data_IF_663701930544
#
_entry.id   IF_663701930544
#
_cell.length_a   1.000
_cell.length_b   1.000
_cell.length_c   1.000
_cell.angle_alpha   90.00
_cell.angle_beta   90.00
_cell.angle_gamma   90.00
#
_symmetry.space_group_name_H-M   'P 1'
#
loop_
_entity.id
_entity.type
_entity.pdbx_description
1 polymer ?
#
# COMPACT_ATOMS: atom_id res chain seq x y z
N UNK A 1 26.21 14.26 5.89
CA UNK A 1 25.44 13.11 5.80
C UNK A 1 24.61 12.19 5.73
N UNK A 2 24.56 11.27 4.87
CA UNK A 2 23.60 10.60 4.35
C UNK A 2 22.16 9.90 5.17
N UNK A 3 21.46 9.68 4.86
CA UNK A 3 20.50 8.83 5.49
C UNK A 3 20.65 7.50 4.87
N UNK A 4 20.16 6.18 6.04
CA UNK A 4 20.32 5.66 5.75
C UNK A 4 18.82 4.44 4.68
N UNK A 5 19.31 4.47 3.66
CA UNK A 5 18.51 3.83 2.83
C UNK A 5 17.84 2.44 2.95
N UNK A 6 16.15 2.50 2.61
CA UNK A 6 15.78 0.78 2.24
C UNK A 6 15.98 0.44 0.95
N UNK A 7 16.45 -0.95 0.87
CA UNK A 7 16.30 -1.19 -0.55
C UNK A 7 15.09 -1.91 -0.99
N UNK A 8 14.74 -1.58 -1.91
CA UNK A 8 13.37 -2.11 -3.19
C UNK A 8 14.12 -3.61 -3.32
N UNK A 9 13.09 -4.67 -2.97
CA UNK A 9 12.35 -5.66 -3.37
C UNK A 9 12.23 -5.92 -4.92
N UNK A 10 11.63 -7.59 -5.18
CA UNK A 10 11.43 -7.57 -6.57
C UNK A 10 9.99 -7.55 -6.10
N UNK A 11 8.74 -7.03 -6.17
CA UNK A 11 7.39 -7.06 -5.70
C UNK A 11 6.50 -8.16 -6.88
N UNK A 12 6.95 -8.98 -8.72
CA UNK A 12 6.40 -9.29 -9.08
C UNK A 12 6.80 -10.63 -8.42
N UNK A 13 7.69 -11.26 -8.00
CA UNK A 13 8.08 -12.30 -7.27
C UNK A 13 7.31 -12.55 -5.78
N UNK A 14 6.64 -11.94 -5.27
CA UNK A 14 5.69 -11.80 -4.21
C UNK A 14 4.40 -12.84 -4.35
N UNK A 15 4.14 -13.61 -3.47
CA UNK A 15 3.45 -14.71 -3.37
C UNK A 15 2.14 -14.32 -2.15
N UNK A 16 1.33 -14.88 -2.47
CA UNK A 16 0.00 -14.68 -1.20
C UNK A 16 0.59 -15.99 -0.19
N UNK A 17 0.27 -15.43 0.83
CA UNK A 17 1.14 -16.33 2.36
C UNK A 17 2.41 -15.95 2.44
N UNK A 18 3.04 -15.14 1.77
CA UNK A 18 4.39 -14.47 2.14
C UNK A 18 4.41 -13.32 3.34
N UNK A 19 4.91 -14.14 3.94
CA UNK A 19 5.07 -13.12 5.66
C UNK A 19 5.75 -11.62 5.54
N UNK A 20 5.01 -10.76 5.85
CA UNK A 20 5.26 -9.66 5.65
C UNK A 20 5.42 -8.66 6.98
N UNK A 21 6.20 -7.35 6.88
CA UNK A 21 6.02 -6.66 8.13
C UNK A 21 5.97 -5.03 7.58
N UNK A 22 5.37 -4.33 8.55
CA UNK A 22 5.42 -2.86 8.13
C UNK A 22 5.93 -1.79 9.51
N UNK A 23 6.10 -0.97 9.71
CA UNK A 23 6.94 0.01 10.41
C UNK A 23 6.43 1.24 9.86
N UNK A 24 5.36 2.30 11.30
CA UNK A 24 4.96 3.60 10.73
C UNK A 24 5.03 4.12 12.15
N UNK A 25 4.02 5.04 11.78
CA UNK A 25 3.63 5.77 13.26
C UNK A 25 1.76 5.96 13.42
N UNK A 26 1.35 5.08 13.80
CA UNK A 26 -0.31 4.48 14.04
C UNK A 26 -0.43 5.73 15.01
N UNK A 27 -1.59 6.44 14.73
CA UNK A 27 -2.44 7.31 16.03
C UNK A 27 -0.80 8.08 16.41
N UNK A 28 -0.36 8.68 15.57
CA UNK A 28 1.26 9.56 16.14
C UNK A 28 0.48 10.95 17.21
N UNK A 29 -0.54 11.63 16.64
CA UNK A 29 -1.13 12.55 17.08
C UNK A 29 -1.72 12.45 18.51
N UNK A 30 -1.58 10.92 19.33
CA UNK A 30 -2.41 10.06 20.58
C UNK A 30 -1.28 9.91 21.04
N UNK A 31 -0.44 8.97 20.81
CA UNK A 31 0.41 8.19 21.31
C UNK A 31 1.75 8.43 21.13
N UNK A 32 2.24 10.27 20.46
CA UNK A 32 3.61 10.51 20.12
C UNK A 32 3.59 9.31 18.63
N UNK A 33 4.95 10.26 18.49
CA UNK A 33 6.01 9.85 17.39
C UNK A 33 6.57 8.55 17.67
N UNK A 34 6.20 7.34 17.95
CA UNK A 34 6.97 6.58 18.15
C UNK A 34 6.49 5.12 17.01
N UNK A 35 7.68 4.24 16.55
CA UNK A 35 7.25 3.59 15.87
C UNK A 35 6.89 2.45 15.73
N UNK A 36 5.89 1.84 15.61
CA UNK A 36 5.54 0.99 15.85
C UNK A 36 5.44 -0.55 14.76
N UNK A 37 5.86 -1.95 14.97
CA UNK A 37 6.18 -2.74 13.64
C UNK A 37 4.91 -3.61 13.89
N UNK A 38 4.08 -3.83 12.64
CA UNK A 38 3.09 -4.61 12.23
C UNK A 38 3.42 -5.80 11.58
N UNK A 39 3.23 -7.46 11.71
CA UNK A 39 3.35 -8.17 11.02
C UNK A 39 2.15 -8.93 10.72
N UNK A 40 1.96 -9.35 9.56
CA UNK A 40 0.75 -10.11 8.58
C UNK A 40 1.76 -10.82 7.25
N UNK A 41 0.49 -11.06 6.42
CA UNK A 41 0.88 -11.48 5.27
C UNK A 41 -0.16 -10.71 4.06
N UNK A 42 1.14 -11.43 2.72
CA UNK A 42 0.34 -10.79 1.72
C UNK A 42 -1.22 -11.90 1.88
N UNK A 43 -2.47 -11.57 1.40
CA UNK A 43 -3.45 -12.27 1.63
C UNK A 43 -3.99 -12.48 0.02
N UNK A 44 -4.14 -11.32 -0.66
CA UNK A 44 -4.42 -11.65 -2.25
C UNK A 44 -3.43 -10.44 -3.10
N UNK A 45 -3.26 -10.84 -4.22
CA UNK A 45 -3.08 -10.00 -5.40
C UNK A 45 -3.91 -9.89 -6.42
N UNK A 46 -4.76 -8.13 -5.85
CA UNK A 46 -5.76 -7.97 -7.08
C UNK A 46 -5.10 -7.53 -7.93
N UNK A 47 -5.87 -7.13 -9.10
CA UNK A 47 -6.37 -5.61 -10.11
C UNK A 47 -7.32 -4.59 -9.48
N UNK A 48 -6.96 -3.65 -9.17
CA UNK A 48 -7.55 -2.30 -8.90
C UNK A 48 -7.99 -2.06 -9.74
N UNK A 49 -9.42 -2.21 -10.54
CA UNK A 49 -10.15 -1.31 -11.55
C UNK A 49 -10.84 -0.15 -10.50
N UNK A 50 -10.03 1.13 -11.07
CA UNK A 50 -10.67 2.12 -10.38
C UNK A 50 -11.53 2.41 -10.25
N UNK A 51 -12.60 2.29 -9.09
CA UNK A 51 -14.91 1.97 -8.77
C UNK A 51 -14.88 3.46 -10.51
N UNK A 52 -15.60 3.03 -11.08
CA UNK A 52 -16.36 4.23 -12.25
C UNK A 52 -17.51 4.69 -11.33
N UNK A 53 -17.22 5.58 -10.45
CA UNK A 53 -18.31 6.38 -9.35
C UNK A 53 -19.43 7.43 -10.52
N UNK A 54 -19.11 7.22 -11.26
CA UNK A 54 -19.96 8.50 -12.48
C UNK A 54 -19.99 7.94 -13.45
N UNK A 55 -20.90 6.74 -13.95
CA UNK A 55 -21.62 6.40 -15.46
C UNK A 55 -21.33 7.74 -16.37
N UNK A 56 -21.41 8.91 -15.95
CA UNK A 56 -21.13 10.14 -17.02
C UNK A 56 -19.86 10.47 -17.53
N UNK A 57 -18.66 10.35 -16.94
CA UNK A 57 -17.31 10.58 -17.20
C UNK A 57 -16.07 10.05 -17.76
N UNK A 58 -16.79 9.18 -18.33
CA UNK A 58 -15.65 7.71 -19.17
C UNK A 58 -14.61 9.29 -19.91
N UNK A 59 -13.23 9.71 -19.68
CA UNK A 59 -12.33 10.14 -20.36
C UNK A 59 -11.43 9.33 -20.76
N UNK A 60 -11.03 9.41 -21.74
CA UNK A 60 -9.66 8.71 -22.37
C UNK A 60 -8.66 8.24 -21.19
N UNK A 61 -7.88 8.76 -20.22
CA UNK A 61 -7.28 8.54 -19.29
C UNK A 61 -8.28 7.44 -18.24
N UNK A 62 -9.04 7.93 -18.27
CA UNK A 62 -9.98 6.22 -17.38
C UNK A 62 -10.01 5.16 -18.14
N UNK A 63 -10.61 5.41 -19.63
CA UNK A 63 -10.57 4.48 -20.46
C UNK A 63 -9.00 3.71 -20.19
N UNK A 64 -8.37 4.36 -20.58
CA UNK A 64 -6.76 3.65 -20.87
C UNK A 64 -6.51 3.20 -19.17
N UNK A 65 -7.14 3.96 -18.15
CA UNK A 65 -6.58 3.01 -16.34
C UNK A 65 -7.49 1.88 -16.42
N UNK A 66 -8.60 1.59 -16.91
CA UNK A 66 -9.66 0.53 -16.83
C UNK A 66 -9.16 -0.69 -18.13
N UNK A 67 -7.82 0.19 -18.87
CA UNK A 67 -7.44 -1.16 -19.86
C UNK A 67 -5.99 -1.70 -19.49
N UNK A 68 -6.08 -1.33 -18.24
CA UNK A 68 -4.13 -1.65 -17.40
C UNK A 68 -4.41 -1.42 -16.14
N UNK A 69 -4.90 -2.28 -15.38
CA UNK A 69 -5.36 -2.25 -14.00
C UNK A 69 -3.97 -2.69 -13.50
N UNK A 70 -3.23 -1.83 -12.44
CA UNK A 70 -2.25 -1.85 -11.56
C UNK A 70 -2.73 -2.76 -10.38
N UNK A 71 -1.78 -3.96 -10.19
CA UNK A 71 -2.08 -4.49 -8.95
C UNK A 71 -1.81 -4.03 -7.59
N UNK A 72 -2.54 -4.37 -6.88
CA UNK A 72 -2.36 -3.76 -5.19
C UNK A 72 -2.44 -5.16 -4.69
N UNK A 73 -1.62 -5.32 -3.53
CA UNK A 73 -1.61 -6.32 -2.65
C UNK A 73 -2.70 -5.96 -1.07
N UNK A 74 -3.43 -7.17 -1.31
CA UNK A 74 -3.84 -7.00 0.10
C UNK A 74 -3.25 -7.75 1.19
N UNK A 75 -3.30 -7.17 1.94
CA UNK A 75 -2.58 -7.38 3.57
C UNK A 75 -3.40 -7.87 4.55
N UNK A 76 -3.18 -9.50 4.99
CA UNK A 76 -3.90 -9.97 6.44
C UNK A 76 -3.05 -9.17 7.56
N UNK A 77 -3.46 -7.95 7.72
CA UNK A 77 -2.49 -6.95 8.69
C UNK A 77 -3.55 -6.08 9.42
N UNK A 78 -3.35 -5.63 10.87
CA UNK A 78 -4.37 -4.23 10.98
C UNK A 78 -3.29 -3.32 10.83
N UNK A 79 -3.64 -1.95 9.64
CA UNK A 79 -3.14 -1.19 9.80
C UNK A 79 -4.01 0.24 10.52
N UNK A 80 -3.64 1.21 11.26
CA UNK A 80 -4.41 2.20 11.93
C UNK A 80 -3.89 3.52 10.97
N UNK A 81 -4.80 4.70 11.25
CA UNK A 81 -4.47 5.90 10.66
C UNK A 81 -3.19 6.33 11.15
N UNK A 82 -1.85 6.78 10.22
CA UNK A 82 -0.80 7.03 10.28
C UNK A 82 -0.08 6.01 10.13
N UNK A 83 -0.06 5.14 9.47
CA UNK A 83 0.28 3.98 8.58
C UNK A 83 0.40 4.23 7.19
N UNK A 84 -0.75 5.13 6.50
CA UNK A 84 -0.30 5.03 4.87
C UNK A 84 1.05 6.06 4.81
N UNK A 85 1.64 5.29 3.75
CA UNK A 85 3.29 5.63 3.69
C UNK A 85 3.70 4.99 4.41
N UNK A 86 4.16 4.10 5.06
CA UNK A 86 4.49 3.19 5.68
C UNK A 86 5.25 1.70 4.47
N UNK A 87 6.33 1.66 4.88
CA UNK A 87 7.02 0.56 3.72
C UNK A 87 6.49 -1.01 4.55
N UNK A 88 5.98 -1.36 3.44
CA UNK A 88 5.91 -3.26 3.65
C UNK A 88 6.93 -3.75 3.14
N UNK A 89 7.21 -4.32 4.18
CA UNK A 89 8.82 -5.45 3.61
C UNK A 89 8.64 -6.78 4.06
N UNK A 90 9.61 -7.45 3.16
CA UNK A 90 9.99 -9.01 3.58
C UNK A 90 10.34 -9.56 5.04
N UNK A 91 9.42 -10.23 5.68
CA UNK A 91 9.61 -10.52 6.93
C UNK A 91 11.68 -11.34 7.48
N UNK A 92 12.10 -11.67 5.90
CA UNK A 92 12.78 -12.43 6.67
C UNK A 92 14.03 -11.56 5.73
N UNK A 93 13.55 -10.43 4.88
CA UNK A 93 14.76 -10.12 4.06
C UNK A 93 15.18 -8.16 4.50
N UNK A 94 13.92 -7.88 4.91
CA UNK A 94 14.01 -6.90 5.09
C UNK A 94 14.00 -5.87 3.77
N UNK A 95 13.96 -6.30 2.28
CA UNK A 95 13.75 -5.52 1.38
C UNK A 95 11.97 -5.48 1.31
N UNK A 96 11.85 -4.04 0.75
CA UNK A 96 10.76 -3.15 0.81
C UNK A 96 9.67 -3.89 -0.74
N UNK A 97 8.85 -4.29 -0.19
CA UNK A 97 7.61 -5.09 -1.49
C UNK A 97 6.68 -4.09 -1.88
N UNK A 98 6.38 -3.20 -0.63
CA UNK A 98 5.50 -2.09 -1.31
C UNK A 98 5.45 -0.99 -0.30
N UNK A 99 4.12 -0.07 -0.24
CA UNK A 99 3.76 0.95 0.31
C UNK A 99 2.26 0.97 1.09
N UNK A 100 2.27 0.88 2.38
CA UNK A 100 1.01 1.05 2.73
C UNK A 100 0.13 2.12 2.22
N UNK A 101 -1.11 1.95 1.50
CA UNK A 101 -2.20 2.64 1.17
C UNK A 101 -3.63 2.58 1.53
N UNK A 102 -3.86 3.82 2.00
CA UNK A 102 -5.27 4.21 2.85
C UNK A 102 -6.23 3.61 0.84
N UNK A 103 -7.08 2.07 0.76
CA UNK A 103 -7.75 2.27 -0.24
C UNK A 103 -9.07 3.26 0.15
N UNK A 104 -9.75 3.85 -0.33
CA UNK A 104 -10.83 4.68 -0.08
C UNK A 104 -12.07 2.87 -0.32
N UNK A 105 -12.55 2.21 1.16
CA UNK A 105 -13.90 1.59 1.37
C UNK A 105 -14.66 2.20 1.39
N UNK A 106 -15.78 2.03 0.36
CA UNK A 106 -17.13 2.89 0.74
C UNK A 106 -17.94 2.53 1.75
N UNK A 107 -17.18 3.03 2.94
CA UNK A 107 -17.81 2.90 4.45
C UNK A 107 -18.12 4.24 4.81
N UNK A 108 -19.15 4.59 4.96
CA UNK A 108 -19.45 5.77 6.20
C UNK A 108 -18.67 6.45 7.05
N UNK A 109 -18.44 7.37 7.19
CA UNK A 109 -17.31 8.03 8.35
C UNK A 109 -17.73 7.42 9.78
N UNK A 110 -18.58 6.66 9.75
CA UNK A 110 -19.37 6.35 11.18
C UNK A 110 -18.71 5.07 11.65
N UNK A 111 -18.60 3.91 10.26
CA UNK A 111 -18.58 2.33 10.33
C UNK A 111 -16.60 2.44 10.15
N UNK A 112 -15.65 3.66 10.15
CA UNK A 112 -14.52 3.60 10.36
C UNK A 112 -14.25 3.66 11.17
N UNK A 113 -14.71 4.42 11.90
CA UNK A 113 -14.76 4.53 13.73
C UNK A 113 -14.79 3.71 14.45
N UNK A 114 -15.44 2.44 14.00
CA UNK A 114 -16.27 1.54 14.82
C UNK A 114 -15.76 0.30 14.50
N UNK A 115 -14.97 0.41 13.56
CA UNK A 115 -14.73 -1.00 13.11
C UNK A 115 -13.38 -1.05 11.74
N UNK A 116 -11.74 -0.91 12.65
CA UNK A 116 -10.85 -1.17 12.02
C UNK A 116 -11.21 -2.27 11.30
N UNK A 117 -11.43 -2.05 9.97
CA UNK A 117 -11.10 -3.51 8.85
C UNK A 117 -9.89 -3.98 8.79
N UNK A 118 -9.77 -5.50 8.97
CA UNK A 118 -8.81 -6.10 8.67
C UNK A 118 -8.05 -6.13 7.44
N UNK A 119 -8.63 -5.54 6.46
CA UNK A 119 -8.03 -5.55 5.38
C UNK A 119 -7.50 -4.31 5.15
N UNK A 120 -6.15 -4.40 4.90
CA UNK A 120 -4.93 -3.24 4.40
C UNK A 120 -4.66 -3.83 3.08
N UNK A 121 -4.41 -2.40 1.97
CA UNK A 121 -3.99 -2.76 1.03
C UNK A 121 -2.11 -2.11 0.71
N UNK A 122 -1.51 -2.35 0.01
CA UNK A 122 -0.07 -2.22 -0.53
C UNK A 122 -0.20 -1.49 -2.04
N UNK A 123 0.72 -0.69 -2.43
CA UNK A 123 0.81 -0.08 -3.72
C UNK A 123 2.56 -1.11 -3.47
N UNK A 124 2.64 -2.05 -5.08
CA UNK A 124 3.62 -2.87 -4.82
C UNK A 124 4.71 -1.84 -5.26
N UNK A 125 6.24 -2.70 -4.22
CA UNK A 125 7.30 -1.71 -4.89
C UNK A 125 7.83 -1.44 -6.25
N UNK A 126 7.33 -2.04 -7.35
CA UNK A 126 7.58 -1.79 -8.72
C UNK A 126 7.08 -0.43 -9.23
N UNK A 127 5.69 -0.03 -9.00
CA UNK A 127 5.75 1.55 -9.08
C UNK A 127 6.31 2.21 -7.93
N UNK A 128 7.02 2.60 -7.36
CA UNK A 128 8.34 3.27 -6.53
C UNK A 128 9.12 2.98 -7.78
N UNK A 129 10.13 1.69 -8.09
CA UNK A 129 11.35 1.85 -8.74
C UNK A 129 10.59 2.80 -10.56
N UNK A 130 9.57 2.21 -10.97
CA UNK A 130 8.92 3.12 -12.07
C UNK A 130 9.27 4.80 -11.85
N UNK A 131 8.83 5.18 -10.91
CA UNK A 131 8.76 6.51 -10.75
C UNK A 131 9.82 7.08 -10.15
N UNK A 132 10.82 6.77 -9.74
CA UNK A 132 12.29 6.90 -9.51
C UNK A 132 12.64 6.87 -11.03
N UNK A 133 13.15 5.87 -11.54
CA UNK A 133 13.26 5.91 -13.12
C UNK A 133 13.07 7.09 -13.64
N UNK A 134 11.50 7.40 -13.85
CA UNK A 134 10.81 8.60 -14.42
C UNK A 134 11.94 9.82 -14.28
N UNK A 135 11.86 9.88 -12.75
CA UNK A 135 12.81 11.38 -12.11
C UNK A 135 14.30 11.40 -12.55
N UNK A 136 15.05 10.21 -13.06
CA UNK A 136 16.19 10.13 -13.15
C UNK A 136 16.25 10.39 -14.32
N UNK A 137 15.65 10.75 -15.20
CA UNK A 137 15.18 11.46 -16.92
C UNK A 137 14.88 12.92 -17.07
N UNK A 138 14.97 13.32 -15.83
CA UNK A 138 15.00 15.12 -16.30
C UNK A 138 16.49 15.77 -15.40
#
# INVERSE_FOLDING_TARGET
>A
TSLPTLKLGNSDKVREGQRIAFTGFPIGAVLGLHPVTHRGIISAITPVVAPVYASFKLNAQLIKRMQSPYNVFQLDATAYPGNSGSPVYDASSGKVLGVINKVFIKETKESVLNKPSGITYAIPAIYIKKLLANLNQE
#
